data_IF_749985738679
#
_entry.id   IF_749985738679
#
_cell.length_a   1.000
_cell.length_b   1.000
_cell.length_c   1.000
_cell.angle_alpha   90.00
_cell.angle_beta   90.00
_cell.angle_gamma   90.00
#
_symmetry.space_group_name_H-M   'P 1'
#
loop_
_entity.id
_entity.type
_entity.pdbx_description
1 polymer ?
#
# COMPACT_ATOMS: atom_id res chain seq x y z
N UNK A 1 -45.17 4.09 8.61
CA UNK A 1 -45.09 5.42 8.47
C UNK A 1 -44.45 5.88 9.54
N UNK A 2 -42.44 5.96 9.45
CA UNK A 2 -42.19 7.15 8.01
C UNK A 2 -40.94 6.61 7.88
N UNK A 3 -40.85 6.97 6.36
CA UNK A 3 -39.62 6.36 5.32
C UNK A 3 -39.01 8.02 5.53
N UNK A 4 -37.82 8.12 6.00
CA UNK A 4 -36.80 9.00 5.88
C UNK A 4 -35.69 7.67 5.23
N UNK A 5 -35.78 7.38 3.93
CA UNK A 5 -34.54 7.49 2.99
C UNK A 5 -34.62 8.67 2.35
N UNK A 6 -33.60 9.87 3.39
CA UNK A 6 -33.02 10.55 2.76
C UNK A 6 -31.41 10.40 2.84
N UNK A 7 -31.25 9.05 1.91
CA UNK A 7 -29.75 9.11 1.96
C UNK A 7 -28.87 10.04 0.87
N UNK A 8 -27.88 10.84 1.80
CA UNK A 8 -27.39 11.51 0.37
C UNK A 8 -26.89 10.96 -1.00
N UNK A 9 -26.68 11.45 -2.02
CA UNK A 9 -26.63 10.65 -3.18
C UNK A 9 -25.01 10.24 -3.42
N UNK A 10 -24.16 10.33 -2.05
CA UNK A 10 -22.95 10.55 -1.88
C UNK A 10 -23.01 8.84 -1.06
N UNK A 11 -23.75 8.77 -0.08
CA UNK A 11 -23.66 7.42 0.85
C UNK A 11 -24.03 6.21 -0.22
N UNK A 12 -24.66 6.40 -0.79
CA UNK A 12 -25.56 5.83 -2.08
C UNK A 12 -24.39 5.46 -2.95
N UNK A 13 -23.37 5.90 -3.15
CA UNK A 13 -22.60 5.65 -4.36
C UNK A 13 -21.30 5.18 -3.56
N UNK A 14 -21.05 5.14 -2.12
CA UNK A 14 -20.07 4.91 -1.02
C UNK A 14 -20.38 3.14 -1.12
N UNK A 15 -21.51 2.90 -0.56
CA UNK A 15 -22.00 1.36 -0.43
C UNK A 15 -22.31 0.66 -2.13
N UNK A 16 -22.35 1.34 -3.16
CA UNK A 16 -22.10 0.91 -4.29
C UNK A 16 -20.85 0.23 -4.50
N UNK A 17 -19.51 1.33 -4.30
CA UNK A 17 -18.20 1.25 -4.56
C UNK A 17 -17.93 -0.33 -4.26
N UNK A 18 -18.44 -0.11 -2.55
CA UNK A 18 -17.68 -1.03 -2.13
C UNK A 18 -17.94 -2.50 -2.40
N UNK A 19 -19.62 -2.59 -2.88
CA UNK A 19 -19.86 -3.75 -2.94
C UNK A 19 -19.28 -4.29 -4.51
N UNK A 20 -19.30 -3.36 -5.31
CA UNK A 20 -18.24 -3.50 -6.46
C UNK A 20 -16.48 -4.18 -6.28
N UNK A 21 -15.82 -3.50 -5.48
CA UNK A 21 -14.38 -3.43 -4.82
C UNK A 21 -14.86 -4.62 -4.19
N UNK A 22 -15.65 -5.46 -3.57
CA UNK A 22 -15.32 -6.44 -2.75
C UNK A 22 -15.88 -7.76 -3.92
N UNK A 23 -16.72 -7.21 -4.74
CA UNK A 23 -16.97 -8.66 -5.66
C UNK A 23 -15.67 -8.62 -6.58
N UNK A 24 -14.63 -7.76 -6.69
CA UNK A 24 -13.66 -7.74 -7.39
C UNK A 24 -12.46 -8.56 -6.77
N UNK A 25 -12.46 -7.94 -5.29
CA UNK A 25 -11.64 -8.33 -4.80
C UNK A 25 -11.41 -10.06 -4.10
N UNK A 26 -13.10 -10.82 -4.34
CA UNK A 26 -13.61 -12.76 -4.48
C UNK A 26 -12.75 -12.63 -6.04
N UNK A 27 -13.21 -12.38 -6.96
CA UNK A 27 -12.97 -12.77 -8.27
C UNK A 27 -11.51 -12.82 -8.55
N UNK A 28 -10.78 -11.94 -8.01
CA UNK A 28 -9.09 -11.33 -8.38
C UNK A 28 -8.40 -12.15 -6.96
N UNK A 29 -7.78 -12.86 -6.31
CA UNK A 29 -7.37 -13.49 -4.98
C UNK A 29 -5.81 -13.52 -5.60
N UNK A 30 -4.75 -12.86 -4.94
CA UNK A 30 -3.26 -13.67 -5.30
C UNK A 30 -3.42 -14.25 -3.48
N UNK A 31 -2.25 -15.27 -3.61
CA UNK A 31 -1.65 -15.45 -2.62
C UNK A 31 -0.01 -15.65 -2.74
N UNK A 32 0.62 -15.05 -1.73
CA UNK A 32 1.87 -14.76 -1.79
C UNK A 32 2.87 -15.73 -2.00
N UNK A 33 2.29 -17.30 -2.27
CA UNK A 33 3.10 -18.34 -1.93
C UNK A 33 2.67 -19.11 -3.58
N UNK A 34 1.83 -18.93 -3.83
CA UNK A 34 0.80 -19.86 -5.56
C UNK A 34 1.60 -18.84 -6.33
N UNK A 35 1.18 -17.69 -6.54
CA UNK A 35 1.24 -17.07 -7.42
C UNK A 35 2.48 -16.17 -8.03
N UNK A 36 3.61 -16.30 -7.13
CA UNK A 36 4.63 -15.27 -7.58
C UNK A 36 5.73 -17.57 -7.91
N UNK A 37 6.33 -17.33 -8.94
CA UNK A 37 6.95 -18.32 -8.97
C UNK A 37 8.66 -18.64 -8.59
N UNK A 38 8.62 -18.84 -7.46
CA UNK A 38 9.33 -18.43 -5.95
C UNK A 38 10.85 -19.34 -6.76
N UNK A 39 10.66 -20.51 -6.94
CA UNK A 39 11.36 -21.63 -7.39
C UNK A 39 12.04 -21.41 -8.80
N UNK A 40 11.13 -20.80 -9.74
CA UNK A 40 11.71 -20.67 -11.24
C UNK A 40 12.55 -19.38 -11.18
N UNK A 41 13.20 -19.21 -10.01
CA UNK A 41 13.97 -17.38 -10.26
C UNK A 41 14.76 -17.78 -8.85
N UNK A 42 16.00 -17.82 -8.97
CA UNK A 42 17.21 -17.61 -7.84
C UNK A 42 17.31 -15.95 -7.53
N UNK A 43 16.93 -15.39 -6.01
CA UNK A 43 18.01 -14.29 -5.97
C UNK A 43 19.16 -14.10 -5.65
N UNK A 44 19.83 -14.24 -6.36
CA UNK A 44 21.65 -13.99 -6.51
C UNK A 44 21.72 -12.46 -6.24
N UNK A 45 22.52 -12.39 -5.23
CA UNK A 45 22.94 -10.58 -4.73
C UNK A 45 23.69 -10.56 -5.85
N UNK A 46 24.20 -10.84 -6.94
CA UNK A 46 25.22 -10.85 -8.07
C UNK A 46 24.60 -10.33 -9.39
N UNK A 47 23.06 -10.44 -9.40
CA UNK A 47 22.23 -10.88 -10.89
C UNK A 47 22.25 -8.95 -11.08
N UNK A 48 22.86 -8.70 -12.16
CA UNK A 48 23.13 -7.68 -12.99
C UNK A 48 21.52 -6.67 -13.19
N UNK A 49 19.91 -7.73 -13.26
CA UNK A 49 18.85 -7.65 -13.01
C UNK A 49 18.54 -6.84 -12.19
N UNK A 50 19.28 -6.79 -10.77
CA UNK A 50 19.17 -6.15 -9.55
C UNK A 50 19.32 -4.64 -9.75
N UNK A 51 20.46 -4.13 -10.51
CA UNK A 51 20.72 -3.07 -10.52
C UNK A 51 20.04 -2.17 -10.13
N UNK A 52 20.33 -0.70 -9.85
CA UNK A 52 19.53 0.56 -9.86
C UNK A 52 18.90 0.82 -11.14
N UNK A 53 17.87 1.04 -11.25
CA UNK A 53 17.44 2.20 -12.36
C UNK A 53 18.42 3.24 -12.80
N UNK A 54 18.67 3.67 -14.17
CA UNK A 54 19.59 4.93 -14.18
C UNK A 54 19.41 5.86 -13.60
N UNK A 55 18.08 6.45 -13.31
CA UNK A 55 17.26 7.97 -13.06
C UNK A 55 17.63 7.69 -11.22
N UNK A 56 18.12 6.20 -10.79
CA UNK A 56 17.77 6.19 -8.93
C UNK A 56 19.15 7.26 -8.67
N UNK A 57 18.88 8.48 -7.89
CA UNK A 57 19.87 9.25 -7.52
C UNK A 57 20.79 8.68 -6.93
N UNK A 58 21.39 7.29 -6.15
CA UNK A 58 22.48 6.80 -6.31
C UNK A 58 23.10 6.18 -7.24
N UNK A 59 22.41 5.85 -8.54
CA UNK A 59 23.04 5.16 -9.61
C UNK A 59 23.76 6.59 -10.35
N UNK A 60 23.09 7.93 -10.25
CA UNK A 60 23.29 8.98 -10.99
C UNK A 60 24.83 9.46 -10.35
N UNK A 61 25.34 9.03 -9.22
CA UNK A 61 26.33 9.49 -8.50
C UNK A 61 27.81 8.57 -9.20
N UNK A 62 28.91 9.27 -8.91
CA UNK A 62 30.28 9.18 -9.69
C UNK A 62 30.76 7.88 -8.88
N UNK A 63 30.30 7.57 -7.14
CA UNK A 63 30.81 6.46 -6.71
C UNK A 63 29.95 5.23 -6.92
N UNK A 64 29.01 5.22 -7.50
CA UNK A 64 28.20 3.84 -7.75
C UNK A 64 28.33 3.58 -9.27
N UNK A 65 28.55 4.37 -10.35
CA UNK A 65 29.20 4.14 -11.50
C UNK A 65 30.30 3.80 -11.35
N UNK A 66 31.42 4.19 -10.51
CA UNK A 66 32.69 3.57 -10.77
C UNK A 66 32.78 1.91 -10.08
N UNK A 67 31.69 1.28 -9.08
CA UNK A 67 31.32 0.33 -8.79
C UNK A 67 31.24 -0.91 -10.07
N UNK A 68 31.65 -2.14 -9.87
CA UNK A 68 32.01 -3.20 -10.38
C UNK A 68 30.03 -3.91 -10.65
N UNK A 69 29.91 -4.57 -11.65
CA UNK A 69 28.04 -4.76 -12.14
C UNK A 69 27.84 -5.64 -11.23
N UNK A 70 28.81 -6.26 -10.40
CA UNK A 70 28.23 -7.07 -9.12
C UNK A 70 28.06 -6.63 -8.20
N UNK A 71 28.97 -5.68 -7.39
CA UNK A 71 28.72 -4.48 -6.64
C UNK A 71 27.82 -3.35 -6.77
N UNK A 72 27.40 -2.93 -8.37
CA UNK A 72 26.03 -2.41 -8.33
C UNK A 72 24.60 -3.24 -8.34
N UNK A 73 24.90 -4.35 -8.24
CA UNK A 73 23.67 -5.65 -8.42
C UNK A 73 23.78 -5.47 -6.60
N UNK A 74 24.46 -6.27 -5.97
CA UNK A 74 24.41 -6.28 -4.42
C UNK A 74 23.49 -4.53 -3.83
N UNK A 75 24.63 -3.83 -4.01
CA UNK A 75 23.74 -2.26 -3.68
C UNK A 75 22.12 -1.87 -4.24
N UNK A 76 22.09 -2.76 -5.65
CA UNK A 76 20.76 -2.64 -6.20
C UNK A 76 19.58 -3.57 -5.12
N UNK A 77 20.19 -4.74 -4.85
CA UNK A 77 19.40 -5.79 -3.87
C UNK A 77 19.39 -5.34 -2.29
N UNK A 78 19.99 -4.83 -1.87
CA UNK A 78 20.03 -3.55 -0.46
C UNK A 78 18.91 -2.30 -0.61
N UNK A 79 18.93 -1.91 -1.78
CA UNK A 79 18.21 -1.13 -2.10
C UNK A 79 16.51 -1.42 -2.27
N UNK A 80 16.20 -2.75 -3.10
CA UNK A 80 15.05 -3.61 -3.03
C UNK A 80 15.14 -3.53 -1.82
N UNK A 81 15.34 -4.42 -0.90
CA UNK A 81 14.95 -5.35 0.07
C UNK A 81 14.49 -4.56 1.46
N UNK A 82 15.51 -3.30 1.81
CA UNK A 82 15.11 -2.15 2.45
C UNK A 82 13.71 -1.14 1.90
N UNK A 83 13.58 -1.23 0.78
CA UNK A 83 11.95 -0.50 0.64
C UNK A 83 10.98 -1.54 0.53
N UNK A 84 10.91 -2.67 0.19
CA UNK A 84 9.83 -3.79 0.76
C UNK A 84 10.13 -4.10 2.33
N UNK A 85 10.73 -4.09 3.07
CA UNK A 85 10.87 -4.05 4.83
C UNK A 85 10.03 -2.65 4.90
N UNK A 86 10.28 -1.13 4.28
CA UNK A 86 9.60 -0.20 4.61
C UNK A 86 8.29 -0.40 4.36
N UNK A 87 8.05 -0.94 3.05
CA UNK A 87 6.36 -0.99 2.49
C UNK A 87 5.83 -2.31 3.35
N UNK A 88 6.24 -3.62 3.80
CA UNK A 88 5.29 -4.31 4.85
C UNK A 88 5.53 -3.83 6.36
N UNK A 89 6.10 -2.70 6.96
CA UNK A 89 5.84 -1.99 8.01
C UNK A 89 4.54 -0.92 7.34
N UNK A 90 4.87 -0.47 6.76
CA UNK A 90 3.98 0.77 6.50
C UNK A 90 2.46 -0.44 6.45
N UNK A 91 2.41 -1.21 5.51
CA UNK A 91 0.96 -2.05 5.32
C UNK A 91 0.51 -2.32 6.61
N UNK A 92 1.70 -2.77 7.65
CA UNK A 92 1.22 -3.69 9.02
C UNK A 92 0.37 -2.41 9.85
N UNK A 93 0.70 -0.89 9.55
CA UNK A 93 0.82 0.20 10.44
C UNK A 93 -0.90 0.63 10.02
N UNK A 94 -1.27 0.39 8.56
CA UNK A 94 -2.43 0.62 7.77
C UNK A 94 -3.53 -0.45 8.32
N UNK A 95 -2.77 -1.83 8.14
CA UNK A 95 -3.73 -3.11 8.70
C UNK A 95 -4.43 -2.57 10.09
N UNK A 96 -3.59 -1.91 11.30
CA UNK A 96 -3.93 -1.66 12.79
C UNK A 96 -5.08 -1.03 12.39
N UNK A 97 -4.99 0.28 11.36
CA UNK A 97 -5.85 1.26 11.38
C UNK A 97 -7.16 1.02 10.93
N UNK A 98 -7.12 -0.04 9.84
CA UNK A 98 -8.09 -0.04 9.08
C UNK A 98 -8.96 -1.65 10.50
N UNK A 99 -8.35 -2.59 10.96
CA UNK A 99 -9.06 -3.43 11.60
C UNK A 99 -9.69 -2.94 13.03
N UNK A 100 -8.74 -1.49 13.31
CA UNK A 100 -9.16 -0.70 14.21
C UNK A 100 -10.62 0.10 14.19
N UNK A 101 -10.69 0.58 13.03
CA UNK A 101 -12.05 0.84 12.42
C UNK A 101 -12.98 0.12 12.50
N UNK A 102 -12.64 -1.28 11.63
CA UNK A 102 -13.56 -2.06 11.80
C UNK A 102 -14.37 -2.51 12.82
N UNK A 103 -13.19 -2.59 14.28
CA UNK A 103 -13.96 -2.72 15.37
C UNK A 103 -15.45 -1.70 15.63
N UNK A 104 -15.31 -0.92 15.27
CA UNK A 104 -16.38 -0.11 15.56
C UNK A 104 -17.65 0.48 14.10
N UNK A 105 -17.35 -0.15 13.16
CA UNK A 105 -18.36 0.22 12.61
C UNK A 105 -19.58 -1.26 12.71
N UNK A 106 -20.82 -0.69 12.50
CA UNK A 106 -22.01 -1.99 12.73
C UNK A 106 -21.59 -2.74 11.68
N UNK A 107 -22.18 -4.37 12.47
CA UNK A 107 -21.31 -5.78 11.59
C UNK A 107 -22.55 -5.68 10.13
N UNK A 108 -22.07 -6.38 9.72
CA UNK A 108 -22.04 -6.66 8.13
C UNK A 108 -22.32 -5.45 7.48
N UNK A 109 -22.39 -3.94 7.57
CA UNK A 109 -21.75 -3.16 6.68
C UNK A 109 -20.94 -3.88 5.24
N UNK A 110 -20.85 -2.81 4.16
CA UNK A 110 -20.20 -2.90 2.90
C UNK A 110 -18.99 -2.67 3.21
N UNK A 111 -18.98 -1.55 4.49
CA UNK A 111 -17.12 -1.25 4.39
C UNK A 111 -16.77 -2.17 5.02
N UNK A 112 -17.18 -2.78 6.40
CA UNK A 112 -16.59 -4.08 6.96
C UNK A 112 -15.92 -4.85 6.83
N UNK A 113 -17.00 -5.36 5.28
CA UNK A 113 -16.80 -6.76 4.82
C UNK A 113 -14.86 -5.98 3.78
N UNK A 114 -15.54 -4.80 3.06
CA UNK A 114 -14.41 -4.43 2.07
C UNK A 114 -12.88 -4.20 2.72
N UNK A 115 -12.85 -3.82 4.14
CA UNK A 115 -11.96 -3.44 4.90
C UNK A 115 -11.17 -4.90 4.83
N UNK A 116 -11.94 -6.22 5.83
CA UNK A 116 -11.48 -7.06 5.77
C UNK A 116 -10.62 -8.01 4.07
N UNK A 117 -11.24 -7.77 2.91
CA UNK A 117 -10.50 -7.97 2.10
C UNK A 117 -9.47 -7.41 1.73
N UNK A 118 -9.33 -5.84 1.89
CA UNK A 118 -8.03 -5.04 2.04
C UNK A 118 -6.83 -5.79 3.09
N UNK A 119 -7.53 -5.75 4.44
CA UNK A 119 -6.53 -6.32 5.05
C UNK A 119 -5.98 -8.05 4.76
N UNK A 120 -6.73 -8.68 4.18
CA UNK A 120 -6.31 -10.11 3.24
C UNK A 120 -5.35 -9.84 2.78
N UNK A 121 -5.66 -8.82 1.84
CA UNK A 121 -4.90 -8.60 0.29
C UNK A 121 -3.41 -8.30 0.73
N UNK A 122 -3.48 -7.33 1.52
CA UNK A 122 -2.11 -6.46 2.51
C UNK A 122 -1.33 -7.40 3.08
N UNK A 123 -1.79 -8.31 3.61
CA UNK A 123 -1.03 -9.75 4.28
C UNK A 123 -0.64 -10.42 3.60
N UNK A 124 -1.33 -10.67 2.07
CA UNK A 124 -0.55 -11.47 1.33
C UNK A 124 0.92 -10.98 0.66
N UNK A 125 0.56 -8.87 0.42
CA UNK A 125 1.50 -8.44 0.08
C UNK A 125 2.71 -8.66 0.93
N UNK A 126 2.52 -8.33 2.51
CA UNK A 126 3.15 -8.31 3.36
C UNK A 126 4.57 -9.76 3.60
N UNK A 127 3.83 -10.81 3.40
CA UNK A 127 3.92 -12.28 3.23
C UNK A 127 5.02 -12.24 2.07
N UNK A 128 4.82 -12.16 0.65
CA UNK A 128 5.19 -11.52 -0.32
C UNK A 128 6.53 -10.77 -0.39
N UNK A 129 6.24 -9.72 0.20
CA UNK A 129 7.96 -9.00 0.40
C UNK A 129 8.64 -9.56 1.21
N UNK A 130 7.88 -10.30 2.88
CA UNK A 130 8.90 -11.29 3.63
C UNK A 130 10.07 -11.97 2.57
N UNK A 131 9.33 -13.12 1.90
CA UNK A 131 9.49 -13.77 1.69
C UNK A 131 11.05 -13.69 0.35
N UNK A 132 10.89 -12.53 -0.31
CA UNK A 132 11.30 -12.69 -1.33
C UNK A 132 12.82 -11.08 -0.30
N UNK A 133 12.86 -10.60 0.98
CA UNK A 133 13.76 -10.23 1.72
C UNK A 133 14.49 -11.75 2.44
N UNK A 134 14.06 -12.92 2.75
CA UNK A 134 14.20 -14.13 3.20
C UNK A 134 15.10 -15.10 1.89
N UNK A 135 14.44 -14.89 0.66
CA UNK A 135 15.50 -15.55 -0.11
C UNK A 135 16.91 -14.86 -0.53
N UNK A 136 16.86 -13.66 -0.68
CA UNK A 136 17.54 -12.73 -0.81
C UNK A 136 18.98 -12.92 0.14
N UNK A 137 18.55 -13.37 1.17
CA UNK A 137 19.41 -13.76 2.31
C UNK A 137 19.96 -12.05 3.20
N UNK A 138 19.27 -11.06 3.21
CA UNK A 138 19.43 -9.91 3.21
C UNK A 138 18.92 -9.67 4.28
N UNK A 139 19.43 -8.84 5.58
CA UNK A 139 19.21 -8.12 6.60
C UNK A 139 18.89 -6.54 6.28
N UNK A 140 17.78 -6.08 5.79
CA UNK A 140 17.55 -4.87 5.01
C UNK A 140 17.15 -3.88 6.49
N UNK A 141 17.63 -2.65 6.64
CA UNK A 141 16.57 -2.10 7.69
C UNK A 141 15.27 -1.08 6.65
N UNK A 142 14.08 -1.59 7.38
CA UNK A 142 13.16 -0.40 7.46
C UNK A 142 12.70 0.75 7.48
N UNK A 143 11.86 0.85 7.90
CA UNK A 143 10.64 1.95 8.42
C UNK A 143 11.72 2.51 9.37
N UNK A 144 11.87 3.57 9.83
CA UNK A 144 12.70 3.82 11.20
C UNK A 144 12.25 4.18 12.53
N UNK A 145 12.40 3.46 13.49
CA UNK A 145 12.04 2.99 14.87
C UNK A 145 10.92 4.01 15.37
N UNK A 146 11.60 5.34 15.55
CA UNK A 146 10.77 6.56 16.30
C UNK A 146 9.43 6.49 15.42
N UNK A 147 9.63 6.59 13.57
CA UNK A 147 8.57 6.79 12.68
C UNK A 147 7.45 5.95 12.77
N UNK A 148 7.84 4.14 13.06
CA UNK A 148 7.04 3.16 13.16
C UNK A 148 6.31 3.50 14.41
N UNK A 149 6.66 3.43 15.75
CA UNK A 149 5.57 3.77 16.77
C UNK A 149 4.84 4.78 16.46
N UNK A 150 5.70 6.16 16.44
CA UNK A 150 4.40 7.33 16.21
C UNK A 150 3.37 7.07 14.73
N UNK A 151 3.90 6.49 13.78
CA UNK A 151 2.58 6.32 13.00
C UNK A 151 2.01 5.24 13.15
N UNK A 152 2.28 3.81 13.98
CA UNK A 152 1.39 3.12 14.46
C UNK A 152 0.12 3.58 15.36
N UNK A 153 0.33 4.55 16.26
CA UNK A 153 0.01 4.98 17.78
C UNK A 153 -1.22 6.16 16.54
N UNK A 154 -0.86 6.96 15.81
CA UNK A 154 -1.27 8.04 15.07
C UNK A 154 -2.74 7.46 14.65
N UNK A 155 -2.37 6.39 13.42
CA UNK A 155 -3.08 5.51 12.66
C UNK A 155 -4.48 5.11 13.21
N UNK A 156 -4.07 4.29 14.35
CA UNK A 156 -5.30 3.46 15.24
C UNK A 156 -6.02 4.84 15.67
N UNK A 157 -4.92 6.04 16.15
CA UNK A 157 -6.24 7.46 16.71
C UNK A 157 -7.34 7.91 15.93
N UNK A 158 -6.30 7.91 14.58
CA UNK A 158 -6.89 8.92 13.80
C UNK A 158 -8.79 7.92 12.87
N UNK A 159 -7.79 6.78 12.53
CA UNK A 159 -8.76 5.49 12.14
C UNK A 159 -10.58 5.64 12.38
N UNK A 160 -10.55 6.26 13.84
CA UNK A 160 -11.48 6.16 14.66
C UNK A 160 -12.31 7.70 14.71
N UNK A 161 -11.12 9.02 14.94
CA UNK A 161 -11.51 9.83 15.27
C UNK A 161 -11.63 10.99 14.48
N UNK A 162 -10.62 10.72 12.90
CA UNK A 162 -10.73 11.31 12.07
C UNK A 162 -10.51 10.58 10.64
N UNK A 163 -11.75 10.26 10.22
CA UNK A 163 -11.25 9.19 8.94
C UNK A 163 -10.80 9.23 7.84
N UNK A 164 -11.47 11.15 7.50
CA UNK A 164 -10.77 12.10 6.33
C UNK A 164 -9.42 12.18 6.43
N UNK A 165 -8.75 12.11 8.10
CA UNK A 165 -7.11 12.76 7.66
C UNK A 165 -6.60 11.15 7.90
N UNK A 166 -7.29 10.45 8.31
CA UNK A 166 -6.47 8.73 8.45
C UNK A 166 -6.69 8.14 6.83
N UNK A 167 -7.66 7.90 6.37
CA UNK A 167 -7.36 8.06 4.62
C UNK A 167 -7.19 8.68 3.89
N UNK A 168 -6.69 10.01 4.21
CA UNK A 168 -5.70 11.11 3.48
C UNK A 168 -4.33 10.53 3.46
N UNK A 169 -4.16 10.37 5.09
CA UNK A 169 -2.21 9.73 5.02
C UNK A 169 -2.25 8.13 4.38
N UNK A 170 -3.51 7.57 4.73
CA UNK A 170 -3.08 5.97 3.69
C UNK A 170 -2.54 6.59 2.21
N UNK A 171 -3.83 7.30 1.21
CA UNK A 171 -3.40 7.59 0.21
C UNK A 171 -1.98 8.77 0.48
N UNK A 172 -1.70 9.40 1.13
CA UNK A 172 -0.35 10.14 1.13
C UNK A 172 0.88 9.06 0.82
N UNK A 173 0.80 7.76 1.43
CA UNK A 173 1.67 6.89 1.30
C UNK A 173 1.12 5.58 0.19
N UNK A 174 0.51 5.11 -0.31
CA UNK A 174 -0.01 4.36 -1.43
C UNK A 174 0.23 4.97 -2.90
N UNK A 175 0.16 6.35 -3.19
CA UNK A 175 -0.15 7.14 -4.28
C UNK A 175 1.24 7.19 -4.92
N UNK A 176 2.06 7.77 -3.90
CA UNK A 176 3.61 7.89 -4.47
C UNK A 176 4.44 6.40 -4.79
N UNK A 177 3.81 5.09 -4.06
CA UNK A 177 4.40 4.08 -4.37
C UNK A 177 4.16 3.84 -5.61
N UNK A 178 2.60 3.43 -5.81
CA UNK A 178 2.01 3.14 -6.77
C UNK A 178 2.31 3.64 -8.18
N UNK A 179 2.79 4.72 -8.17
CA UNK A 179 3.46 5.35 -9.49
C UNK A 179 4.97 5.02 -9.21
N UNK A 180 6.02 5.05 -8.07
CA UNK A 180 6.92 4.67 -8.15
C UNK A 180 7.15 2.91 -8.95
N UNK A 181 6.11 2.31 -8.47
CA UNK A 181 5.86 0.75 -9.04
C UNK A 181 5.70 0.70 -10.42
N UNK A 182 5.01 1.45 -10.56
CA UNK A 182 4.87 1.74 -12.18
C UNK A 182 5.62 2.34 -13.09
N UNK A 183 6.44 2.82 -12.84
CA UNK A 183 7.58 3.15 -13.42
C UNK A 183 9.10 2.31 -13.11
N UNK A 184 9.18 1.55 -12.24
CA UNK A 184 9.68 0.42 -12.04
C UNK A 184 9.13 -0.69 -13.24
N UNK A 185 8.21 -0.93 -13.60
CA UNK A 185 7.57 -1.79 -14.24
C UNK A 185 7.60 -1.60 -15.70
N UNK A 186 7.67 -0.32 -15.55
CA UNK A 186 7.72 0.21 -17.23
C UNK A 186 9.70 0.22 -17.62
N UNK A 187 10.32 -0.63 -16.74
CA UNK A 187 12.32 -0.42 -17.09
C UNK A 187 12.10 -2.25 -17.49
N UNK A 188 12.60 -2.47 -18.26
CA UNK A 188 13.48 -3.22 -19.42
C UNK A 188 14.55 -4.32 -18.39
N UNK A 189 13.90 -4.99 -18.35
CA UNK A 189 15.20 -6.22 -17.84
C UNK A 189 15.04 -6.51 -16.30
N UNK A 190 14.25 -6.31 -15.79
CA UNK A 190 13.72 -6.25 -14.07
C UNK A 190 13.42 -7.96 -14.09
N UNK A 191 14.49 -8.08 -12.47
CA UNK A 191 13.99 -9.24 -12.26
C UNK A 191 12.96 -9.71 -12.15
N UNK A 192 12.84 -11.09 -12.90
CA UNK A 192 11.38 -11.54 -13.25
C UNK A 192 10.13 -11.65 -11.21
N UNK A 193 11.15 -12.55 -10.36
CA UNK A 193 10.12 -12.27 -9.09
C UNK A 193 9.74 -10.46 -8.65
N UNK A 194 10.55 -9.61 -9.16
CA UNK A 194 10.58 -8.36 -8.26
C UNK A 194 9.28 -7.63 -9.44
N UNK A 195 9.49 -8.38 -10.60
CA UNK A 195 8.49 -7.43 -11.64
C UNK A 195 7.21 -8.44 -11.44
N UNK A 196 6.95 -9.51 -11.06
CA UNK A 196 5.33 -10.36 -10.41
C UNK A 196 5.49 -10.14 -9.49
N UNK A 197 5.92 -9.58 -8.49
CA UNK A 197 5.76 -9.15 -7.23
C UNK A 197 4.63 -7.76 -7.29
N UNK A 198 5.55 -6.91 -7.96
CA UNK A 198 4.75 -5.71 -8.48
C UNK A 198 3.80 -5.26 -9.05
N UNK A 199 3.63 -6.10 -9.99
CA UNK A 199 2.56 -6.38 -10.96
C UNK A 199 1.42 -6.83 -10.17
N UNK A 200 1.47 -7.46 -9.25
CA UNK A 200 0.30 -8.48 -8.12
C UNK A 200 -0.45 -6.81 -7.33
N UNK A 201 0.81 -6.36 -6.59
CA UNK A 201 0.52 -5.21 -5.59
C UNK A 201 -0.11 -4.16 -6.67
N UNK A 202 0.59 -3.73 -7.80
CA UNK A 202 -0.35 -2.49 -8.47
C UNK A 202 -1.47 -2.80 -8.68
N UNK A 203 -1.99 -3.97 -8.93
CA UNK A 203 -3.40 -4.69 -9.82
C UNK A 203 -4.25 -4.32 -8.13
N UNK A 204 -3.81 -4.90 -7.20
CA UNK A 204 -4.57 -4.88 -5.76
C UNK A 204 -4.63 -3.19 -5.07
N UNK A 205 -3.59 -2.49 -5.29
CA UNK A 205 -3.66 -1.18 -4.70
C UNK A 205 -4.50 -0.23 -5.58
N UNK A 206 -5.06 -0.73 -6.56
CA UNK A 206 -5.59 -0.22 -7.34
C UNK A 206 -7.29 0.40 -6.61
N UNK A 207 -7.69 -0.71 -6.15
CA UNK A 207 -8.60 -1.21 -5.57
C UNK A 207 -8.68 -0.35 -4.16
N UNK A 208 -7.41 -0.70 -3.10
CA UNK A 208 -7.29 0.16 -1.78
C UNK A 208 -7.31 1.74 -2.23
N UNK A 209 -6.45 2.54 -2.96
CA UNK A 209 -6.54 3.92 -3.20
C UNK A 209 -8.06 3.93 -3.87
N UNK A 210 -8.99 3.29 -4.50
CA UNK A 210 -10.33 3.47 -4.86
C UNK A 210 -11.58 3.90 -3.49
N UNK A 211 -10.89 2.99 -2.75
CA UNK A 211 -12.04 2.74 -1.33
C UNK A 211 -11.46 3.99 -0.20
N UNK A 212 -10.22 4.27 -0.20
CA UNK A 212 -9.85 5.43 0.41
C UNK A 212 -10.40 6.36 0.19
N UNK A 213 -9.67 6.90 -1.31
CA UNK A 213 -10.88 8.39 -1.81
C UNK A 213 -12.39 8.24 -2.09
N UNK A 214 -13.01 6.88 -1.96
CA UNK A 214 -14.36 7.19 -1.50
C UNK A 214 -14.77 7.19 -0.63
N UNK A 215 -13.98 6.77 0.94
CA UNK A 215 -14.37 6.74 2.11
C UNK A 215 -14.27 7.98 2.41
N UNK A 216 -12.59 9.06 1.95
CA UNK A 216 -12.86 10.70 1.91
C UNK A 216 -14.00 10.99 1.43
N UNK A 217 -14.26 11.07 0.34
CA UNK A 217 -15.84 11.81 0.08
C UNK A 217 -17.22 11.23 0.94
N UNK A 218 -17.44 10.28 1.10
CA UNK A 218 -18.68 10.01 2.41
C UNK A 218 -18.44 10.42 3.45
N UNK A 219 -16.70 10.59 4.07
CA UNK A 219 -16.58 10.87 5.42
C UNK A 219 -16.87 12.97 5.52
N UNK A 220 -16.43 13.44 4.62
CA UNK A 220 -16.17 14.92 4.30
C UNK A 220 -17.60 15.51 3.86
N UNK A 221 -18.58 15.08 3.40
CA UNK A 221 -19.76 14.80 3.23
C UNK A 221 -20.45 14.96 4.39
N UNK A 222 -20.77 14.24 5.67
CA UNK A 222 -20.69 14.03 7.05
C UNK A 222 -20.28 15.05 7.80
N UNK A 223 -19.25 15.74 7.56
CA UNK A 223 -18.79 16.49 8.38
C UNK A 223 -19.25 17.79 8.34
N UNK A 224 -19.22 18.54 9.80
CA UNK A 224 -19.90 19.93 9.42
C UNK A 224 -19.08 21.48 8.57
N UNK A 225 -19.40 22.13 8.51
CA UNK A 225 -18.76 23.42 7.41
C UNK A 225 -17.51 23.83 8.26
N UNK A 226 -17.50 23.81 9.89
CA UNK A 226 -16.12 24.43 10.53
C UNK A 226 -15.00 23.34 10.39
N UNK A 227 -15.80 22.06 10.71
CA UNK A 227 -14.16 20.61 10.39
C UNK A 227 -14.23 20.50 9.16
N UNK A 228 -14.98 20.66 8.28
CA UNK A 228 -14.68 20.75 7.14
C UNK A 228 -13.50 21.51 6.46
N UNK A 229 -13.44 22.64 6.65
CA UNK A 229 -12.61 23.89 6.76
C UNK A 229 -11.23 23.46 7.12
N UNK A 230 -11.48 22.98 8.71
CA UNK A 230 -10.19 22.42 9.51
C UNK A 230 -9.24 21.16 8.71
N UNK A 231 -10.17 20.46 8.33
CA UNK A 231 -9.61 19.06 7.49
C UNK A 231 -8.99 19.15 6.40
N UNK A 232 -9.28 20.38 5.46
CA UNK A 232 -9.53 20.71 4.20
C UNK A 232 -7.72 21.82 4.31
N UNK A 233 -7.69 21.98 5.13
CA UNK A 233 -6.10 22.88 5.86
C UNK A 233 -5.40 22.12 6.17
N UNK A 234 -5.39 20.84 6.66
CA UNK A 234 -4.54 20.13 7.19
C UNK A 234 -4.32 18.46 5.78
N UNK A 235 -5.05 18.51 5.06
CA UNK A 235 -5.29 17.75 3.57
C UNK A 235 -5.77 18.11 2.83
N UNK A 236 -4.94 19.13 1.87
CA UNK A 236 -5.38 19.80 0.95
C UNK A 236 -5.39 19.07 -0.49
N UNK A 237 -6.06 17.56 -0.16
CA UNK A 237 -6.02 16.50 -0.88
C UNK A 237 -8.37 16.48 -1.28
N UNK A 238 -8.70 17.13 -0.11
CA UNK A 238 -9.86 17.05 0.65
C UNK A 238 -10.60 17.91 -0.25
#
# INVERSE_FOLDING_TARGET
MSLTQDESPEIGRFARTLKHLSRLSVRRTNDAYEDVPWDDHEVDPTDPRLALAPDDPIAISEWYRNLSPEAQARVGLVRITSSLKTAWHFENILQQGLLHRALYLPEGTDEFRYIHHEVIEESQHTLMFEELIRRSGSTPRGMHFLLRHLAAWLMRLLSRHSPVVFFSMVLAGEEPLDLLQRRTLAVDGLHPLVRRIMEIHVAEEARHISYARAAIRDETARLSPLRRKTVAFFTPVA
#
